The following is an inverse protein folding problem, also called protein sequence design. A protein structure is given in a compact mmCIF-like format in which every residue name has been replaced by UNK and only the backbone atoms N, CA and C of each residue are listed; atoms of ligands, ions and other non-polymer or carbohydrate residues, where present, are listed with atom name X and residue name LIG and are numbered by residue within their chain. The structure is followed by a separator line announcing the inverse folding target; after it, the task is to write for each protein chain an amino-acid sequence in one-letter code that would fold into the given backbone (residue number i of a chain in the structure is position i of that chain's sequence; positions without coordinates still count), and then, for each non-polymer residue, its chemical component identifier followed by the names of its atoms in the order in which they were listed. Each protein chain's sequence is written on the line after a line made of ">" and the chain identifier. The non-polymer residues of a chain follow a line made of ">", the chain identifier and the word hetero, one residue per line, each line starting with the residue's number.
data_IF_841047944205
#
_entry.id   IF_841047944205
#
_cell.length_a   1.000
_cell.length_b   1.000
_cell.length_c   1.000
_cell.angle_alpha   90.00
_cell.angle_beta   90.00
_cell.angle_gamma   90.00
#
_symmetry.space_group_name_H-M   'P 1'
#
loop_
_entity.id
_entity.type
_entity.pdbx_description
1 polymer ?
#
# COMPACT_ATOMS: atom_id res chain seq x y z
N UNK A 1 -6.72 -6.61 -16.31
CA UNK A 1 -6.00 -5.29 -15.57
C UNK A 1 -6.48 -4.59 -14.34
N UNK A 2 -7.51 -4.58 -13.85
CA UNK A 2 -7.93 -4.08 -12.73
C UNK A 2 -8.05 -5.39 -11.95
N UNK A 3 -8.62 -6.50 -12.23
CA UNK A 3 -8.49 -7.90 -11.03
C UNK A 3 -7.09 -8.22 -10.97
N UNK A 4 -6.20 -7.94 -11.69
CA UNK A 4 -4.46 -7.98 -11.20
C UNK A 4 -4.48 -7.12 -9.86
N UNK A 5 -4.54 -5.85 -10.62
CA UNK A 5 -4.13 -4.85 -9.46
C UNK A 5 -4.98 -4.94 -7.72
N UNK A 6 -6.09 -5.95 -8.41
CA UNK A 6 -6.73 -5.70 -6.29
C UNK A 6 -6.06 -7.02 -6.02
N UNK A 7 -6.10 -8.19 -6.86
CA UNK A 7 -5.19 -9.17 -6.21
C UNK A 7 -4.24 -8.98 -6.00
N UNK A 8 -3.20 -8.12 -6.35
CA UNK A 8 -1.95 -7.86 -5.82
C UNK A 8 -1.96 -6.89 -4.46
N UNK A 9 -3.16 -6.30 -4.59
CA UNK A 9 -3.08 -5.30 -3.29
C UNK A 9 -3.67 -5.86 -2.32
N UNK A 10 -4.86 -6.83 -2.07
CA UNK A 10 -5.03 -8.05 -1.58
C UNK A 10 -4.02 -8.71 -1.12
N UNK A 11 -3.33 -9.49 -2.08
CA UNK A 11 -1.94 -10.22 -0.85
C UNK A 11 -0.82 -9.32 -0.06
N UNK A 12 -0.36 -7.77 -0.54
CA UNK A 12 0.51 -7.05 0.16
C UNK A 12 -0.54 -6.17 1.46
N UNK A 13 -1.61 -5.97 1.12
CA UNK A 13 -2.37 -5.97 2.52
C UNK A 13 -2.09 -6.76 3.56
N UNK A 14 -2.27 -8.14 3.09
CA UNK A 14 -2.15 -8.62 4.37
C UNK A 14 -0.44 -8.68 5.15
N UNK A 15 0.39 -8.63 3.98
CA UNK A 15 1.41 -8.53 4.44
C UNK A 15 1.99 -7.45 5.16
N UNK A 16 1.34 -6.28 4.76
CA UNK A 16 1.75 -5.14 5.63
C UNK A 16 0.88 -4.97 6.95
N UNK A 17 -0.14 -5.44 6.96
CA UNK A 17 -0.72 -5.80 8.55
C UNK A 17 0.28 -7.15 9.77
N UNK A 18 0.76 -8.09 8.90
CA UNK A 18 1.38 -8.82 9.22
C UNK A 18 3.06 -8.02 9.51
N UNK A 19 3.39 -7.33 9.18
CA UNK A 19 4.67 -6.51 9.34
C UNK A 19 4.48 -5.64 9.75
N UNK A 20 3.52 -5.26 10.62
CA UNK A 20 3.18 -4.06 11.47
C UNK A 20 4.01 -3.73 12.26
N UNK A 21 4.58 -4.63 12.49
CA UNK A 21 6.55 -3.75 13.15
C UNK A 21 7.36 -3.38 12.69
N UNK A 22 7.51 -2.71 13.20
CA UNK A 22 8.14 -1.54 12.42
C UNK A 22 9.44 -1.67 12.07
N UNK A 23 10.23 -2.36 13.15
CA UNK A 23 11.54 -3.40 12.95
C UNK A 23 12.43 -4.19 11.67
N UNK A 24 10.88 -4.04 10.58
CA UNK A 24 11.59 -4.47 9.46
C UNK A 24 11.57 -3.66 8.38
N UNK A 25 11.94 -2.49 8.31
CA UNK A 25 12.02 -1.50 7.23
C UNK A 25 12.21 -1.82 6.01
N UNK A 26 13.54 -2.82 5.81
CA UNK A 26 13.22 -3.16 4.69
C UNK A 26 12.37 -3.96 3.88
N UNK A 27 11.68 -5.17 4.60
CA UNK A 27 10.79 -5.38 4.13
C UNK A 27 9.38 -4.93 4.12
N UNK A 28 9.13 -3.88 4.23
CA UNK A 28 8.56 -2.50 4.33
C UNK A 28 8.55 -2.05 3.14
N UNK A 29 9.13 -1.58 2.76
CA UNK A 29 10.32 -1.19 1.48
C UNK A 29 9.94 -1.74 0.38
N UNK A 30 9.99 -3.16 0.34
CA UNK A 30 10.05 -4.28 -0.46
C UNK A 30 8.35 -4.34 -1.29
N UNK A 31 7.48 -4.15 0.14
CA UNK A 31 5.89 -4.11 -0.17
C UNK A 31 5.48 -3.03 -0.95
N UNK A 32 5.90 -1.83 -0.29
CA UNK A 32 5.72 -0.54 -1.04
C UNK A 32 6.48 -0.57 -2.91
N UNK A 33 7.82 -1.03 -2.94
CA UNK A 33 8.23 -0.98 -4.11
C UNK A 33 7.41 -1.51 -5.00
N UNK A 34 6.86 -3.15 -4.18
CA UNK A 34 5.65 -3.90 -5.21
C UNK A 34 4.74 -3.02 -5.49
N UNK A 35 3.62 -2.48 -5.02
CA UNK A 35 2.56 -1.92 -4.58
C UNK A 35 2.84 -0.82 -5.74
N UNK A 36 3.99 -0.08 -5.57
CA UNK A 36 4.57 1.22 -6.79
C UNK A 36 3.99 1.31 -8.10
N UNK A 37 4.14 -0.08 -8.63
CA UNK A 37 4.23 0.05 -9.79
C UNK A 37 2.44 -0.67 -10.51
N UNK A 38 1.99 -1.04 -9.50
CA UNK A 38 0.10 -1.22 -9.79
C UNK A 38 -0.46 -0.11 -9.78
N UNK A 39 -0.34 0.49 -8.33
CA UNK A 39 -0.82 1.78 -8.32
C UNK A 39 -0.29 3.00 -8.95
N UNK A 40 0.87 3.07 -8.99
CA UNK A 40 0.94 4.48 -10.29
C UNK A 40 -0.50 3.83 -11.33
N UNK A 41 -0.37 3.25 -11.93
CA UNK A 41 -0.92 2.58 -13.15
C UNK A 41 -2.90 3.64 -12.94
N UNK A 42 -3.30 3.48 -12.17
CA UNK A 42 -4.46 3.62 -11.24
C UNK A 42 -4.42 5.22 -10.51
N UNK A 43 -3.21 6.06 -10.55
CA UNK A 43 -2.91 7.00 -9.66
C UNK A 43 -3.14 7.30 -8.04
N UNK A 44 -2.76 6.53 -7.59
CA UNK A 44 -2.96 5.94 -6.17
C UNK A 44 -2.03 5.82 -5.38
N UNK A 45 -0.54 6.34 -6.25
CA UNK A 45 0.51 5.87 -5.40
C UNK A 45 1.11 7.09 -4.45
N UNK A 46 0.59 8.31 -4.12
CA UNK A 46 0.54 8.93 -3.54
C UNK A 46 0.99 8.68 -2.02
N UNK A 47 0.19 7.92 -0.91
CA UNK A 47 0.87 7.50 0.15
C UNK A 47 2.00 6.62 -0.10
N UNK A 48 2.06 6.01 -0.66
CA UNK A 48 3.40 5.16 -1.06
C UNK A 48 4.11 5.99 -1.08
N UNK A 49 4.29 6.92 -2.12
CA UNK A 49 5.60 8.02 -2.25
C UNK A 49 6.07 8.60 -0.34
N UNK A 50 4.95 8.49 -0.31
CA UNK A 50 5.15 9.32 1.07
C UNK A 50 5.72 8.47 2.37
N UNK A 51 5.21 7.11 2.30
CA UNK A 51 5.67 6.31 2.77
C UNK A 51 7.33 5.63 2.84
N UNK A 52 7.35 5.49 1.23
CA UNK A 52 9.01 5.24 1.11
C UNK A 52 9.73 6.50 1.24
N UNK A 53 9.06 7.61 1.39
CA UNK A 53 10.24 9.04 1.76
C UNK A 53 10.99 8.42 2.94
N UNK A 54 9.73 8.50 4.08
CA UNK A 54 9.82 8.39 5.76
C UNK A 54 10.62 6.81 5.61
N UNK A 55 10.58 6.05 4.77
CA UNK A 55 11.27 4.52 5.43
C UNK A 55 12.66 5.17 4.90
N UNK A 56 13.10 5.75 4.08
CA UNK A 56 14.21 6.16 3.65
C UNK A 56 15.15 7.11 4.80
N UNK A 57 14.62 7.34 5.35
CA UNK A 57 14.90 8.80 5.93
C UNK A 57 15.43 8.25 7.38
N UNK A 58 16.28 8.15 7.86
CA UNK A 58 16.76 7.53 9.34
C UNK A 58 16.31 8.54 10.52
N UNK A 59 16.25 9.82 10.08
CA UNK A 59 15.47 10.50 11.52
C UNK A 59 13.96 10.45 11.45
N UNK A 60 13.21 9.65 11.03
CA UNK A 60 11.29 9.35 10.95
C UNK A 60 11.99 8.16 11.98
N UNK A 61 10.46 8.68 12.68
CA UNK A 61 10.47 8.12 14.32
C UNK A 61 9.31 7.13 13.48
N UNK A 62 9.42 5.95 14.38
CA UNK A 62 8.09 4.93 14.25
C UNK A 62 6.36 5.39 14.40
N UNK A 63 6.28 6.50 15.18
CA UNK A 63 4.78 7.34 15.13
C UNK A 63 4.79 7.89 13.37
N UNK A 64 5.31 8.16 13.22
CA UNK A 64 5.40 8.62 11.22
C UNK A 64 5.30 7.84 10.08
N UNK A 65 6.21 7.04 10.92
CA UNK A 65 5.94 5.70 9.60
C UNK A 65 4.96 4.89 9.78
N UNK A 66 4.29 4.70 11.15
CA UNK A 66 3.04 3.81 11.52
C UNK A 66 1.85 4.67 10.73
N UNK A 67 1.91 6.38 11.09
CA UNK A 67 0.59 6.68 10.12
C UNK A 67 0.70 7.05 8.93
N UNK A 68 2.08 6.72 8.35
CA UNK A 68 1.87 6.41 6.63
C UNK A 68 1.77 4.87 6.60
N UNK A 69 1.68 4.08 6.99
CA UNK A 69 1.27 2.74 6.71
C UNK A 69 0.00 2.85 7.09
N UNK A 70 -0.49 3.56 7.91
CA UNK A 70 -1.81 3.34 7.86
C UNK A 70 -3.07 4.03 7.00
N UNK A 71 -2.27 5.14 6.34
CA UNK A 71 -2.62 5.53 5.12
C UNK A 71 -2.23 4.93 4.30
N UNK A 72 -1.75 4.43 3.59
CA UNK A 72 -1.46 2.99 2.74
C UNK A 72 -2.55 1.82 2.75
N UNK A 73 -2.56 1.53 3.99
CA UNK A 73 -3.58 0.51 4.28
C UNK A 73 -5.02 1.05 4.10
N UNK A 74 -5.06 2.24 4.20
CA UNK A 74 -6.83 2.98 3.96
C UNK A 74 -6.90 2.90 2.41
N UNK A 75 -6.02 3.07 1.82
CA UNK A 75 -5.76 3.42 0.42
C UNK A 75 -6.42 2.05 -0.22
N UNK A 76 -5.22 0.91 -0.11
CA UNK A 76 -5.56 -0.23 -0.37
C UNK A 76 -6.96 -0.48 0.31
N UNK A 77 -7.27 -0.17 1.05
CA UNK A 77 -9.02 -1.07 1.05
C UNK A 77 -10.05 -0.33 0.47
N UNK A 78 -9.55 1.28 0.26
CA UNK A 78 -9.89 1.85 -0.98
C UNK A 78 -10.13 1.66 -2.21
N UNK A 79 -9.17 1.11 -2.79
CA UNK A 79 -8.71 0.40 -4.09
C UNK A 79 -9.55 -0.99 -4.49
N UNK A 80 -9.62 -1.78 -3.05
CA UNK A 80 -10.41 -3.37 -3.22
C UNK A 80 -11.92 -3.03 -3.46
N UNK A 81 -12.21 -1.73 -2.25
CA UNK A 81 -13.80 -1.70 -2.42
C UNK A 81 -14.01 -0.88 -4.01
N UNK A 82 -13.57 -0.31 -4.24
CA UNK A 82 -14.07 0.40 -5.26
C UNK A 82 -14.26 -0.62 -7.04
N UNK A 83 -12.66 -0.90 -7.13
CA UNK A 83 -12.46 -1.78 -8.00
C UNK A 83 -13.88 -2.98 -7.89
N UNK A 84 -13.89 -3.76 -6.93
CA UNK A 84 -14.88 -4.58 -6.93
C UNK A 84 -16.65 -4.22 -7.43
N UNK A 85 -16.85 -2.72 -6.73
CA UNK A 85 -17.78 -2.38 -7.07
C UNK A 85 -18.15 -2.03 -8.93
N UNK A 86 -16.90 -1.61 -9.08
CA UNK A 86 -16.71 -1.87 -10.83
C UNK A 86 -17.16 -2.63 -11.19
N UNK A 87 -16.58 -4.21 -10.67
CA UNK A 87 -16.52 -5.42 -11.48
C UNK A 87 -18.06 -5.64 -11.18
N UNK A 88 -18.62 -5.58 -10.19
CA UNK A 88 -19.85 -5.99 -9.96
C UNK A 88 -20.98 -5.44 -10.84
N UNK A 89 -20.93 -4.05 -11.15
CA UNK A 89 -21.65 -3.14 -12.02
C UNK A 89 -21.48 -3.21 -13.05
N UNK A 90 -20.25 -4.04 -13.41
CA UNK A 90 -20.07 -4.38 -15.16
C UNK A 90 -20.39 -5.94 -15.86
N UNK A 91 -21.23 -6.32 -14.99
CA UNK A 91 -21.86 -7.89 -14.96
C UNK A 91 -23.22 -7.75 -15.28
#
# INVERSE_FOLDING_TARGET
>A
LLKTIVGETKEELVSIKATASIEDRVKMQNIVHHLYSSWSIISADGPLRELSRLLKNTSATDEEINMAVYVVIRQAETIINEATTQLENNV
#
